data_IF_300234151687
#
_entry.id   IF_300234151687
#
_cell.length_a   1.000
_cell.length_b   1.000
_cell.length_c   1.000
_cell.angle_alpha   90.00
_cell.angle_beta   90.00
_cell.angle_gamma   90.00
#
_symmetry.space_group_name_H-M   'P 1'
#
loop_
_entity.id
_entity.type
_entity.pdbx_description
1 polymer ?
#
# COMPACT_ATOMS: atom_id res chain seq x y z
N UNK A 1 31.91 -31.40 -24.79
CA UNK A 1 31.29 -30.69 -23.71
C UNK A 1 31.09 -28.86 -23.51
N UNK A 2 32.16 -28.12 -24.17
CA UNK A 2 31.89 -27.14 -24.26
C UNK A 2 30.15 -26.45 -25.27
N UNK A 3 30.36 -27.33 -26.25
CA UNK A 3 28.79 -26.53 -26.87
C UNK A 3 27.10 -26.86 -26.23
N UNK A 4 27.41 -27.84 -25.01
CA UNK A 4 26.05 -28.32 -24.08
C UNK A 4 25.76 -27.47 -23.26
N UNK A 5 27.33 -26.64 -21.95
CA UNK A 5 27.44 -25.53 -21.39
C UNK A 5 26.37 -24.38 -21.78
N UNK A 6 27.16 -23.85 -23.12
CA UNK A 6 26.48 -23.25 -23.73
C UNK A 6 24.60 -23.18 -24.20
N UNK A 7 24.85 -24.49 -24.37
CA UNK A 7 23.06 -24.39 -25.03
C UNK A 7 22.65 -24.76 -23.26
N UNK A 8 22.73 -25.08 -22.66
CA UNK A 8 22.09 -25.00 -21.38
C UNK A 8 22.45 -23.54 -20.45
N UNK A 9 23.26 -22.91 -20.83
CA UNK A 9 23.78 -21.21 -20.86
C UNK A 9 22.13 -20.06 -21.28
N UNK A 10 21.66 -21.11 -23.16
CA UNK A 10 20.81 -19.98 -23.52
C UNK A 10 19.60 -20.59 -23.27
N UNK A 11 19.26 -21.52 -22.50
CA UNK A 11 17.89 -22.33 -22.13
C UNK A 11 18.06 -21.46 -20.88
N UNK A 12 18.80 -21.47 -19.76
CA UNK A 12 18.92 -20.48 -18.67
C UNK A 12 18.60 -18.91 -18.72
N UNK A 13 19.38 -18.59 -19.53
CA UNK A 13 18.64 -17.05 -20.10
C UNK A 13 17.24 -16.80 -20.17
N UNK A 14 16.74 -17.90 -21.25
CA UNK A 14 15.31 -17.87 -21.46
C UNK A 14 14.18 -18.05 -20.53
N UNK A 15 14.59 -19.39 -19.47
CA UNK A 15 13.89 -19.31 -18.14
C UNK A 15 13.50 -17.52 -17.44
N UNK A 16 15.22 -16.92 -17.66
CA UNK A 16 14.94 -15.98 -17.15
C UNK A 16 14.21 -14.26 -17.18
N UNK A 17 13.27 -14.79 -18.69
CA UNK A 17 13.10 -13.53 -19.96
C UNK A 17 11.55 -13.71 -19.37
N UNK A 18 10.84 -14.52 -19.24
CA UNK A 18 8.97 -14.79 -18.83
C UNK A 18 9.00 -13.70 -18.10
N UNK A 19 8.43 -12.35 -18.27
CA UNK A 19 7.86 -11.16 -17.12
C UNK A 19 5.67 -11.04 -17.10
N UNK A 20 5.50 -11.53 -16.33
CA UNK A 20 4.41 -11.34 -15.90
C UNK A 20 4.01 -10.29 -15.34
N UNK A 21 2.97 -9.43 -15.86
CA UNK A 21 2.17 -8.19 -15.64
C UNK A 21 0.80 -8.32 -14.92
N UNK A 22 0.87 -9.03 -13.86
CA UNK A 22 0.13 -8.75 -12.72
C UNK A 22 0.44 -7.46 -11.43
N UNK A 23 0.02 -6.75 -10.98
CA UNK A 23 -0.09 -5.98 -10.01
C UNK A 23 -0.63 -6.92 -8.68
N UNK A 24 0.04 -7.55 -7.68
CA UNK A 24 -0.89 -7.91 -6.77
C UNK A 24 -0.85 -6.84 -5.88
N UNK A 25 -1.59 -5.88 -5.91
CA UNK A 25 -1.99 -4.90 -4.46
C UNK A 25 -3.22 -5.48 -3.30
N UNK A 26 -2.36 -5.53 -2.01
CA UNK A 26 -2.90 -6.21 -1.71
C UNK A 26 -3.73 -4.60 -1.05
N UNK A 27 -4.65 -4.52 -1.01
CA UNK A 27 -5.88 -3.01 -0.44
C UNK A 27 -6.72 -3.74 0.11
N UNK A 28 -7.24 -5.37 0.24
CA UNK A 28 -8.33 -6.13 0.56
C UNK A 28 -8.59 -5.04 2.46
N UNK A 29 -7.97 -4.38 2.78
CA UNK A 29 -8.53 -4.58 4.04
C UNK A 29 -8.76 -3.09 4.30
N UNK A 30 -8.79 -2.05 3.22
CA UNK A 30 -9.36 -0.92 3.08
C UNK A 30 -10.84 -0.46 2.26
N UNK A 31 -11.58 -0.23 2.74
CA UNK A 31 -13.00 0.73 2.08
C UNK A 31 -12.80 1.43 1.25
N UNK A 32 -12.35 2.23 1.40
CA UNK A 32 -11.93 3.39 0.19
C UNK A 32 -10.21 4.19 0.93
N UNK A 33 -10.11 4.25 0.29
CA UNK A 33 -8.21 5.00 -0.05
C UNK A 33 -8.56 6.30 -1.16
N UNK A 34 -8.17 7.25 -0.79
CA UNK A 34 -8.52 9.18 -1.49
C UNK A 34 -7.29 9.69 -1.58
N UNK A 35 -6.17 9.72 -2.27
CA UNK A 35 -4.88 10.13 -2.87
C UNK A 35 -5.39 11.76 -3.14
N UNK A 36 -4.81 12.58 -2.11
CA UNK A 36 -4.24 14.13 -2.53
C UNK A 36 -3.84 14.26 -3.69
N UNK A 37 -3.55 13.38 -4.76
CA UNK A 37 -2.95 13.04 -5.81
C UNK A 37 -2.17 12.15 -6.42
N UNK A 38 -2.11 12.05 -7.80
CA UNK A 38 -1.42 10.94 -8.60
C UNK A 38 -2.29 9.85 -8.64
N UNK A 39 -1.66 8.44 -8.15
CA UNK A 39 -2.73 7.08 -8.62
C UNK A 39 -1.80 5.80 -7.98
N UNK A 40 -2.52 4.95 -7.50
CA UNK A 40 -2.37 4.04 -6.98
C UNK A 40 -1.68 2.81 -7.75
N UNK A 41 -0.72 2.05 -7.51
CA UNK A 41 0.01 0.76 -8.40
C UNK A 41 -1.11 -0.31 -9.02
N UNK A 42 -2.19 -0.03 -8.32
CA UNK A 42 -3.16 -0.71 -9.19
C UNK A 42 -3.47 -0.03 -10.53
N UNK A 43 -3.67 0.99 -10.67
CA UNK A 43 -4.08 2.13 -11.27
C UNK A 43 -3.46 2.43 -12.52
N UNK A 44 -2.37 2.21 -12.76
CA UNK A 44 -1.37 1.98 -13.80
C UNK A 44 -1.62 1.83 -14.74
N UNK A 45 -1.43 2.26 -15.75
CA UNK A 45 -1.95 1.09 -17.23
C UNK A 45 -0.61 1.14 -17.74
N UNK A 46 -0.41 -0.26 -18.89
CA UNK A 46 0.42 -0.73 -19.05
C UNK A 46 1.77 0.39 -19.78
N UNK A 47 0.76 1.52 -20.82
CA UNK A 47 1.53 2.17 -21.23
C UNK A 47 2.26 3.67 -20.12
N UNK A 48 1.94 3.70 -18.95
CA UNK A 48 2.62 4.13 -18.27
C UNK A 48 3.63 3.51 -17.43
N UNK A 49 3.84 2.38 -17.31
CA UNK A 49 4.67 1.18 -16.54
C UNK A 49 5.40 1.08 -17.74
N UNK A 50 5.24 1.00 -19.13
CA UNK A 50 6.20 1.02 -20.27
C UNK A 50 7.15 2.54 -20.44
N UNK A 51 6.56 3.51 -20.47
CA UNK A 51 7.25 4.49 -20.18
C UNK A 51 8.31 4.87 -18.95
N UNK A 52 7.55 4.64 -17.73
CA UNK A 52 8.48 4.29 -16.07
C UNK A 52 9.73 3.49 -16.29
N UNK A 53 9.83 2.16 -17.15
CA UNK A 53 10.57 1.04 -17.09
C UNK A 53 12.00 1.49 -17.73
N UNK A 54 11.75 2.68 -19.11
CA UNK A 54 12.49 3.09 -19.45
C UNK A 54 13.64 3.94 -18.35
N UNK A 55 13.15 4.60 -17.38
CA UNK A 55 13.99 5.35 -16.49
C UNK A 55 14.90 4.37 -15.82
N UNK A 56 14.36 2.99 -15.46
CA UNK A 56 15.35 2.13 -14.97
C UNK A 56 15.46 0.81 -15.89
N UNK A 57 16.12 1.35 -17.75
CA UNK A 57 16.60 0.06 -18.28
C UNK A 57 17.84 0.61 -18.74
N UNK A 58 18.89 1.23 -17.95
CA UNK A 58 19.99 1.29 -18.19
C UNK A 58 20.75 0.16 -17.43
N UNK A 59 21.36 -0.36 -18.39
CA UNK A 59 22.24 -1.68 -17.76
C UNK A 59 23.19 -1.68 -16.60
N UNK A 60 22.55 -2.83 -15.70
CA UNK A 60 23.81 -2.46 -13.75
C UNK A 60 24.23 -3.84 -14.15
N UNK A 61 25.51 -3.98 -13.95
CA UNK A 61 25.87 -5.67 -13.38
C UNK A 61 25.10 -6.03 -12.56
N UNK A 62 24.91 -5.83 -11.13
CA UNK A 62 24.36 -6.44 -10.61
C UNK A 62 23.06 -5.18 -9.32
N UNK A 63 22.62 -6.06 -8.83
CA UNK A 63 21.29 -5.11 -7.81
C UNK A 63 20.03 -4.72 -9.16
N UNK A 64 19.76 -3.68 -7.90
CA UNK A 64 18.28 -3.45 -8.24
C UNK A 64 18.50 -1.97 -8.98
N UNK A 65 18.08 -1.29 -9.40
CA UNK A 65 17.93 0.09 -10.45
C UNK A 65 16.20 0.54 -10.05
N UNK A 66 16.07 1.65 -9.04
CA UNK A 66 14.63 2.05 -9.05
C UNK A 66 14.63 3.24 -9.65
N UNK A 67 13.58 3.45 -10.23
CA UNK A 67 12.74 5.24 -9.97
C UNK A 67 11.46 5.48 -9.27
N UNK A 68 11.55 6.43 -8.39
CA UNK A 68 10.39 6.79 -8.09
C UNK A 68 9.46 7.79 -8.65
N UNK A 69 8.15 7.31 -8.97
CA UNK A 69 7.08 8.62 -9.82
C UNK A 69 6.17 9.10 -8.65
N UNK A 70 6.05 8.80 -7.44
CA UNK A 70 5.96 9.49 -6.36
C UNK A 70 6.35 9.44 -4.79
N UNK A 71 6.13 9.71 -4.49
CA UNK A 71 7.44 10.28 -3.03
C UNK A 71 6.27 10.53 -1.95
N UNK A 72 5.72 10.41 -0.80
CA UNK A 72 4.97 11.15 0.31
C UNK A 72 3.61 11.07 0.03
N UNK A 73 3.33 10.71 -1.12
CA UNK A 73 2.17 10.98 -1.33
C UNK A 73 1.11 11.05 0.15
N UNK A 74 -0.04 12.19 -0.07
CA UNK A 74 -0.76 12.23 1.69
C UNK A 74 -2.26 11.54 0.91
N UNK A 75 -2.14 10.35 1.64
CA UNK A 75 -3.42 9.62 1.26
C UNK A 75 -4.33 9.38 2.78
N UNK A 76 -5.75 9.96 2.38
CA UNK A 76 -7.21 9.53 3.53
C UNK A 76 -7.56 8.65 3.37
N UNK A 77 -7.98 7.12 4.21
CA UNK A 77 -8.60 6.34 4.01
C UNK A 77 -9.55 5.58 5.28
N UNK A 78 -10.60 4.95 4.71
CA UNK A 78 -11.37 4.18 5.71
C UNK A 78 -11.23 2.68 5.32
N UNK A 79 -11.61 2.37 6.67
CA UNK A 79 -10.92 0.46 6.73
C UNK A 79 -12.07 0.03 7.45
N UNK A 80 -13.35 0.26 8.16
CA UNK A 80 -14.47 -0.24 8.37
C UNK A 80 -15.29 0.46 8.98
N UNK A 81 -16.52 0.20 8.60
CA UNK A 81 -17.65 0.88 9.50
C UNK A 81 -18.17 0.06 10.63
N UNK A 82 -17.63 0.78 11.51
CA UNK A 82 -17.99 -0.04 13.04
C UNK A 82 -19.56 -0.47 13.65
N UNK A 83 -20.45 0.88 12.98
CA UNK A 83 -21.73 1.40 13.63
C UNK A 83 -22.28 1.87 12.37
N UNK A 84 -23.74 1.98 11.89
CA UNK A 84 -24.09 2.79 11.79
C UNK A 84 -26.08 2.55 11.87
N UNK A 85 -26.55 3.96 12.15
CA UNK A 85 -27.64 3.79 12.70
C UNK A 85 -28.69 5.20 12.28
N UNK A 86 -29.63 4.49 11.87
CA UNK A 86 -30.55 5.87 11.15
C UNK A 86 -31.78 6.16 12.53
N UNK A 87 -32.13 7.02 12.62
CA UNK A 87 -33.06 7.50 13.13
C UNK A 87 -34.95 7.88 12.58
N UNK A 88 -35.49 6.51 12.30
CA UNK A 88 -36.23 6.42 11.82
C UNK A 88 -37.76 7.12 12.73
N UNK A 89 -37.28 7.71 13.77
CA UNK A 89 -38.29 7.68 14.55
C UNK A 89 -38.80 9.16 14.62
N UNK A 90 -39.75 9.24 15.41
CA UNK A 90 -40.02 10.91 15.74
C UNK A 90 -39.54 11.97 16.92
N UNK A 91 -38.27 11.16 17.53
CA UNK A 91 -37.83 11.92 18.85
C UNK A 91 -36.40 11.34 18.61
N UNK A 92 -35.49 12.56 19.07
CA UNK A 92 -33.77 12.11 19.00
C UNK A 92 -33.45 11.32 19.72
N UNK A 93 -32.54 10.49 19.73
CA UNK A 93 -31.85 9.10 20.16
C UNK A 93 -30.52 9.66 20.77
N UNK A 94 -30.33 9.91 22.36
CA UNK A 94 -29.38 10.27 22.78
C UNK A 94 -27.80 9.65 22.77
N UNK A 95 -27.07 9.05 22.20
CA UNK A 95 -26.21 8.73 22.04
C UNK A 95 -24.54 9.22 23.14
N UNK A 96 -24.13 7.95 23.41
CA UNK A 96 -22.93 8.34 23.75
C UNK A 96 -21.76 7.37 23.46
N UNK A 97 -20.78 8.41 23.07
CA UNK A 97 -19.31 7.58 22.55
C UNK A 97 -17.96 7.49 23.12
N UNK A 98 -17.33 6.49 23.68
CA UNK A 98 -15.71 7.04 24.22
C UNK A 98 -15.03 6.73 22.68
N UNK A 99 -14.57 7.88 22.07
CA UNK A 99 -13.70 7.62 21.14
C UNK A 99 -12.16 7.58 21.69
N UNK A 100 -11.54 6.56 21.37
CA UNK A 100 -10.05 5.99 21.43
C UNK A 100 -9.40 6.65 20.16
N UNK A 101 -7.97 7.63 20.11
CA UNK A 101 -7.49 7.74 19.23
C UNK A 101 -6.02 6.54 19.56
N UNK A 102 -5.45 5.95 18.28
CA UNK A 102 -4.64 5.42 18.11
C UNK A 102 -3.30 5.63 17.36
N UNK A 103 -2.42 6.46 17.46
CA UNK A 103 -1.42 5.95 16.56
C UNK A 103 -0.99 4.67 16.50
N UNK A 104 -1.10 4.62 15.09
CA UNK A 104 -1.06 3.21 14.11
C UNK A 104 0.24 3.31 13.23
N UNK A 105 1.77 3.38 13.96
CA UNK A 105 2.35 3.43 12.69
C UNK A 105 3.09 1.60 11.77
N UNK A 106 1.72 1.62 10.91
CA UNK A 106 1.92 0.44 10.07
C UNK A 106 2.09 0.73 8.74
N UNK A 107 2.81 -0.17 8.38
CA UNK A 107 3.57 -0.38 6.80
C UNK A 107 2.89 -1.55 5.86
N UNK A 108 2.10 -0.96 4.76
CA UNK A 108 2.06 -1.85 3.92
C UNK A 108 2.67 -1.96 2.39
N UNK A 109 2.65 -3.04 1.92
CA UNK A 109 3.73 -3.37 0.75
C UNK A 109 2.69 -3.97 0.04
N UNK A 110 3.30 -3.17 -1.68
CA UNK A 110 2.67 -3.80 -3.15
C UNK A 110 3.56 -3.44 -3.37
N UNK A 111 3.20 -4.82 -4.82
CA UNK A 111 4.41 -4.94 -6.01
C UNK A 111 3.37 -5.36 -6.95
N UNK A 112 3.77 -5.42 -8.29
CA UNK A 112 3.46 -5.78 -9.90
C UNK A 112 4.51 -6.33 -10.15
N UNK A 113 4.26 -6.67 -11.26
CA UNK A 113 5.44 -7.36 -11.98
C UNK A 113 6.59 -8.55 -11.76
N UNK A 114 7.44 -9.03 -11.79
CA UNK A 114 8.59 -10.40 -11.05
C UNK A 114 8.41 -9.41 -9.70
N UNK A 115 8.28 -8.80 -9.41
CA UNK A 115 8.79 -8.26 -7.68
C UNK A 115 7.62 -8.82 -6.57
N UNK A 116 8.18 -9.48 -6.02
CA UNK A 116 8.06 -10.82 -5.08
C UNK A 116 8.10 -9.78 -4.03
N UNK A 117 6.93 -9.95 -3.25
CA UNK A 117 6.47 -9.79 -1.99
C UNK A 117 6.86 -10.95 -0.69
N UNK A 118 7.72 -10.59 0.28
CA UNK A 118 7.65 -11.93 1.36
C UNK A 118 6.77 -11.79 2.72
N UNK A 119 5.91 -12.63 2.11
CA UNK A 119 4.91 -13.09 3.34
C UNK A 119 5.39 -13.76 4.60
N UNK A 120 6.15 -14.50 4.70
CA UNK A 120 6.88 -14.98 5.55
C UNK A 120 7.58 -14.14 6.77
N UNK A 121 7.09 -14.51 7.85
CA UNK A 121 7.29 -13.45 9.19
C UNK A 121 6.58 -12.59 9.52
N UNK A 122 6.90 -12.13 10.41
CA UNK A 122 6.00 -10.87 11.07
C UNK A 122 5.74 -9.00 10.49
N UNK A 123 6.73 -9.48 9.48
CA UNK A 123 7.27 -7.64 8.86
C UNK A 123 6.79 -8.56 7.26
N UNK A 124 6.02 -7.47 6.64
CA UNK A 124 6.00 -7.22 5.09
C UNK A 124 7.79 -7.06 4.39
N UNK A 125 8.10 -7.63 3.65
CA UNK A 125 9.23 -6.78 3.03
C UNK A 125 9.14 -7.53 1.82
N UNK A 126 10.27 -6.76 0.62
CA UNK A 126 10.12 -7.38 -0.59
C UNK A 126 11.28 -8.11 -0.40
N UNK A 127 11.29 -9.19 -1.66
CA UNK A 127 12.35 -9.85 -1.93
C UNK A 127 13.45 -9.63 -2.60
N UNK A 128 14.98 -10.38 -2.46
CA UNK A 128 15.94 -9.94 -2.87
C UNK A 128 16.54 -8.97 -3.11
N UNK A 129 16.49 -8.14 -1.93
CA UNK A 129 17.38 -7.04 -1.10
C UNK A 129 16.89 -5.64 -2.13
N UNK A 130 15.85 -5.76 -2.51
CA UNK A 130 14.64 -4.03 -3.04
C UNK A 130 14.45 -3.65 -1.84
N UNK A 131 14.05 -3.70 -0.71
CA UNK A 131 13.92 -2.88 0.66
C UNK A 131 15.73 -2.42 1.08
N UNK A 132 16.36 -2.56 0.67
CA UNK A 132 17.79 -2.01 1.07
C UNK A 132 17.96 -1.12 -0.01
N UNK A 133 17.45 -1.27 -1.20
CA UNK A 133 17.59 -0.08 -2.13
C UNK A 133 17.08 1.00 -2.48
N UNK A 134 15.41 0.26 -1.60
CA UNK A 134 14.58 1.91 -1.39
C UNK A 134 14.74 2.01 -0.09
N UNK A 135 15.29 1.96 0.87
CA UNK A 135 16.06 2.25 2.44
C UNK A 135 14.65 2.05 3.46
N UNK A 136 14.13 1.26 2.79
CA UNK A 136 12.60 0.73 3.46
C UNK A 136 13.08 0.53 4.55
N UNK A 137 13.38 0.76 6.29
CA UNK A 137 13.22 0.57 7.24
C UNK A 137 12.09 -0.17 7.58
N UNK A 138 13.01 -1.53 8.21
CA UNK A 138 11.76 -2.85 8.52
C UNK A 138 11.48 -3.06 10.12
N UNK A 139 11.79 -1.69 10.63
CA UNK A 139 11.39 -2.12 11.99
C UNK A 139 10.24 -0.87 12.99
N UNK A 140 8.87 -0.80 11.70
CA UNK A 140 7.93 -0.24 12.22
C UNK A 140 6.76 -1.50 12.57
N UNK A 141 7.11 -1.78 13.82
CA UNK A 141 6.23 -1.95 15.27
C UNK A 141 6.68 -1.04 16.30
N UNK A 142 6.08 -0.28 16.09
CA UNK A 142 6.09 1.10 17.37
C UNK A 142 4.64 1.64 17.26
N UNK A 143 3.53 0.35 17.96
CA UNK A 143 2.60 0.67 18.35
C UNK A 143 2.26 1.53 19.02
N UNK A 144 2.73 3.27 19.24
CA UNK A 144 2.66 3.64 20.41
C UNK A 144 1.44 4.05 20.51
N UNK A 145 0.91 3.31 21.41
CA UNK A 145 -0.52 2.80 22.36
C UNK A 145 -0.87 4.60 22.84
N UNK A 146 -0.64 5.80 22.45
CA UNK A 146 -1.28 6.88 22.80
C UNK A 146 -2.40 6.91 22.99
N UNK A 147 -3.32 6.35 24.04
CA UNK A 147 -5.15 6.52 24.15
C UNK A 147 -5.70 7.40 25.02
N UNK A 148 -5.73 8.20 23.95
CA UNK A 148 -6.30 9.50 24.20
C UNK A 148 -8.19 9.52 23.98
N UNK A 149 -8.68 8.85 25.49
CA UNK A 149 -10.26 8.85 25.42
C UNK A 149 -11.17 9.88 25.84
N UNK A 150 -12.32 10.20 24.86
CA UNK A 150 -12.74 11.10 24.71
C UNK A 150 -14.36 10.80 24.76
N UNK A 151 -14.81 11.14 25.52
CA UNK A 151 -16.42 11.11 25.54
C UNK A 151 -17.31 12.25 24.78
N UNK A 152 -17.78 11.44 23.98
CA UNK A 152 -18.77 12.69 22.89
C UNK A 152 -20.52 12.34 23.42
N UNK A 153 -20.64 13.37 23.50
CA UNK A 153 -22.63 13.19 23.08
C UNK A 153 -23.49 13.59 21.84
N UNK A 154 -24.14 12.96 21.47
CA UNK A 154 -24.97 13.53 20.18
C UNK A 154 -25.83 12.82 20.56
N UNK A 155 -27.09 13.83 20.00
CA UNK A 155 -28.25 13.81 19.55
C UNK A 155 -28.77 13.03 18.31
N UNK A 156 -29.03 12.05 18.13
CA UNK A 156 -29.23 11.27 16.35
C UNK A 156 -31.10 12.28 16.14
N UNK A 157 -31.04 12.58 15.73
CA UNK A 157 -32.30 13.35 15.27
C UNK A 157 -33.13 12.90 14.16
N UNK A 158 -34.72 12.86 13.91
CA UNK A 158 -35.53 12.30 13.53
C UNK A 158 -34.69 12.43 11.69
N UNK A 159 -34.77 11.69 10.71
CA UNK A 159 -34.64 11.80 9.45
C UNK A 159 -32.67 12.08 9.41
N UNK A 160 -32.12 11.08 10.54
CA UNK A 160 -30.90 11.55 10.53
C UNK A 160 -30.12 10.34 11.02
N UNK A 161 -29.02 10.01 10.12
CA UNK A 161 -27.93 8.88 11.04
C UNK A 161 -26.53 9.37 11.41
N UNK A 162 -26.45 8.25 12.18
CA UNK A 162 -25.53 8.27 12.87
C UNK A 162 -24.31 7.61 12.34
N UNK A 163 -23.01 7.51 11.63
CA UNK A 163 -21.69 6.74 11.11
C UNK A 163 -20.29 6.86 12.05
N UNK A 164 -20.42 5.60 12.81
CA UNK A 164 -19.06 5.48 13.17
C UNK A 164 -18.28 4.51 12.10
N UNK A 165 -16.82 4.83 12.01
CA UNK A 165 -16.10 4.25 11.03
C UNK A 165 -14.48 4.70 11.81
N UNK A 166 -14.01 3.05 11.52
CA UNK A 166 -12.08 4.00 11.38
C UNK A 166 -11.77 4.44 9.87
N UNK A 167 -11.27 5.76 10.27
CA UNK A 167 -10.10 6.72 9.34
C UNK A 167 -9.08 6.69 9.97
N UNK A 168 -8.11 6.87 8.37
CA UNK A 168 -6.67 7.29 8.68
C UNK A 168 -6.54 7.92 7.73
N UNK A 169 -4.92 8.54 8.02
CA UNK A 169 -4.30 9.10 7.09
C UNK A 169 -2.95 8.50 7.16
N UNK A 170 -2.04 8.39 5.91
CA UNK A 170 -0.94 8.32 5.83
C UNK A 170 0.09 8.40 4.55
N UNK A 171 1.10 8.25 4.28
CA UNK A 171 1.59 8.53 2.99
C UNK A 171 2.01 7.30 2.24
N UNK A 172 2.13 7.76 0.88
CA UNK A 172 2.24 6.51 -0.37
C UNK A 172 3.42 6.73 -0.96
N UNK A 173 4.77 5.80 -1.43
CA UNK A 173 5.32 5.74 -1.97
C UNK A 173 5.42 4.83 -2.91
N UNK A 174 5.51 5.42 -4.41
CA UNK A 174 5.64 4.53 -5.53
C UNK A 174 6.24 4.31 -6.77
N UNK A 175 6.80 3.59 -7.45
CA UNK A 175 7.83 3.64 -8.40
C UNK A 175 8.07 2.45 -9.07
N UNK A 176 8.81 2.18 -9.78
CA UNK A 176 9.10 0.73 -10.53
C UNK A 176 10.61 0.30 -10.57
N UNK A 177 11.04 -1.03 -10.16
CA UNK A 177 12.34 -1.11 -10.00
C UNK A 177 12.70 -2.29 -10.86
N UNK A 178 13.83 -2.73 -11.25
CA UNK A 178 14.34 -3.73 -12.43
C UNK A 178 15.80 -4.26 -11.63
N UNK A 179 15.69 -5.44 -11.47
CA UNK A 179 17.02 -6.25 -11.12
C UNK A 179 17.99 -6.79 -11.78
N UNK A 180 19.28 -6.29 -11.79
CA UNK A 180 20.02 -7.19 -13.04
C UNK A 180 21.17 -8.25 -12.55
N UNK A 181 21.40 -9.22 -12.97
CA UNK A 181 22.57 -9.65 -12.81
C UNK A 181 22.94 -9.97 -13.91
N UNK A 182 24.34 -9.60 -13.91
CA UNK A 182 25.36 -10.08 -15.10
C UNK A 182 24.87 -8.97 -16.25
N UNK A 183 24.35 -7.87 -16.28
CA UNK A 183 23.97 -6.90 -16.84
C UNK A 183 22.50 -7.63 -17.86
N UNK A 184 21.86 -8.24 -17.29
CA UNK A 184 21.01 -9.25 -18.21
C UNK A 184 19.85 -9.00 -17.13
N UNK A 185 18.53 -8.18 -17.22
CA UNK A 185 17.24 -8.20 -16.19
C UNK A 185 16.65 -9.51 -16.19
N UNK A 186 16.99 -9.39 -14.64
CA UNK A 186 15.97 -10.60 -14.42
C UNK A 186 14.63 -10.82 -13.74
N UNK A 187 14.29 -9.36 -13.05
CA UNK A 187 13.32 -9.08 -12.47
C UNK A 187 12.93 -7.54 -12.70
N UNK A 188 11.40 -7.06 -13.02
CA UNK A 188 10.66 -5.92 -13.64
C UNK A 188 9.34 -5.93 -12.75
N UNK A 189 9.24 -4.48 -12.57
CA UNK A 189 7.80 -4.10 -11.96
C UNK A 189 8.00 -3.21 -11.23
N UNK A 190 6.40 -2.48 -10.53
CA UNK A 190 6.31 -1.81 -9.72
C UNK A 190 6.55 -2.20 -8.44
N UNK A 191 6.61 -0.75 -7.43
CA UNK A 191 6.49 -1.03 -5.93
C UNK A 191 5.90 0.04 -5.23
N UNK A 192 4.97 -0.16 -4.21
CA UNK A 192 4.02 0.64 -3.31
C UNK A 192 4.33 0.62 -2.03
N UNK A 193 4.77 1.52 -1.19
CA UNK A 193 4.91 1.35 -0.18
C UNK A 193 3.83 2.55 1.07
N UNK A 194 2.82 1.87 1.61
CA UNK A 194 1.93 2.39 2.28
C UNK A 194 2.11 2.80 4.03
N UNK A 195 2.72 3.44 4.35
CA UNK A 195 2.48 3.99 5.55
C UNK A 195 1.82 4.69 6.12
N UNK A 196 0.79 3.94 6.90
CA UNK A 196 -0.02 4.95 8.11
C UNK A 196 0.69 5.23 9.49
N UNK A 197 0.20 6.56 9.20
CA UNK A 197 0.85 7.26 10.49
C UNK A 197 -0.25 7.55 11.38
N UNK A 198 -2.03 7.55 11.03
CA UNK A 198 -2.74 7.80 12.38
C UNK A 198 -3.66 7.33 11.68
N UNK A 199 -4.64 6.64 13.04
CA UNK A 199 -5.74 5.86 12.79
C UNK A 199 -6.36 5.91 13.95
N UNK A 200 -7.65 6.72 13.81
CA UNK A 200 -8.54 7.43 14.54
C UNK A 200 -10.07 6.53 14.56
N UNK A 201 -11.14 6.76 15.37
CA UNK A 201 -12.81 6.17 15.07
C UNK A 201 -13.11 7.74 14.62
N UNK A 202 -14.06 7.91 13.29
CA UNK A 202 -14.92 8.98 12.87
C UNK A 202 -16.07 8.99 13.23
N UNK A 203 -16.56 9.66 14.10
CA UNK A 203 -18.42 9.73 14.12
C UNK A 203 -18.99 11.17 13.21
N UNK A 204 -19.99 11.10 12.46
CA UNK A 204 -20.85 11.14 11.71
C UNK A 204 -22.18 11.64 11.54
N UNK A 205 -22.65 12.59 11.85
CA UNK A 205 -24.30 12.86 11.88
C UNK A 205 -24.32 13.12 10.37
N UNK A 206 -24.71 12.27 9.41
CA UNK A 206 -25.58 13.03 8.04
C UNK A 206 -27.00 12.86 7.86
N UNK A 207 -27.87 13.80 7.29
CA UNK A 207 -29.12 14.23 6.85
C UNK A 207 -29.19 13.17 5.86
N UNK A 208 -30.30 12.22 5.76
CA UNK A 208 -31.01 11.78 4.72
C UNK A 208 -31.94 12.12 3.96
#
# INVERSE_FOLDING_TARGET
MKKWFLLLFCVFIYTLSHFEIKANANYKTFESITLTSGKLLKDYTDKEYKDYYKKVSKRKFYGWRTHEVHTDIKVKYKTETCFSYYNDGLTPIKYTYMMQKKQVDSMHISASGNIKVSLTGNVKKFKGGLNSELKVSGDFKSSSDVKEEFEIKMDIDPGTMANLYVYGEGLISNGVAANYLFWIRTKRGGYEIFYVTTQYYRLEKVTI
#
